data_IF_197417606300
#
_entry.id   IF_197417606300
#
_cell.length_a   1.000
_cell.length_b   1.000
_cell.length_c   1.000
_cell.angle_alpha   90.00
_cell.angle_beta   90.00
_cell.angle_gamma   90.00
#
_symmetry.space_group_name_H-M   'P 1'
#
loop_
_entity.id
_entity.type
_entity.pdbx_description
1 polymer ?
#
# COMPACT_ATOMS: atom_id res chain seq x y z
N UNK A 1 -20.84 16.50 -5.96
CA UNK A 1 -21.32 15.31 -5.13
C UNK A 1 -22.23 16.03 -4.52
N UNK A 2 -23.78 16.33 -4.99
CA UNK A 2 -25.07 16.86 -4.28
C UNK A 2 -24.85 16.22 -2.65
N UNK A 3 -24.70 17.36 -1.36
CA UNK A 3 -24.89 16.63 0.10
C UNK A 3 -25.36 15.67 0.28
N UNK A 4 -26.84 15.48 0.16
CA UNK A 4 -27.68 14.09 0.26
C UNK A 4 -26.89 13.07 -0.42
N UNK A 5 -26.84 12.76 -1.33
CA UNK A 5 -26.10 12.13 -2.11
C UNK A 5 -24.75 11.22 -1.44
N UNK A 6 -24.39 11.94 -0.81
CA UNK A 6 -23.00 11.84 -0.09
C UNK A 6 -23.23 11.16 0.70
N UNK A 7 -24.18 11.37 1.95
CA UNK A 7 -24.84 10.70 2.96
C UNK A 7 -25.50 9.83 2.88
N UNK A 8 -26.47 9.52 1.47
CA UNK A 8 -26.59 8.29 1.18
C UNK A 8 -25.18 6.97 0.98
N UNK A 9 -24.70 7.42 0.14
CA UNK A 9 -23.38 6.88 -0.19
C UNK A 9 -22.40 6.15 1.31
N UNK A 10 -22.55 6.94 2.59
CA UNK A 10 -21.40 7.03 3.62
C UNK A 10 -22.34 5.91 4.34
N UNK A 11 -24.03 6.02 4.52
CA UNK A 11 -24.65 5.05 5.50
C UNK A 11 -25.15 4.03 4.34
N UNK A 12 -24.53 3.58 3.60
CA UNK A 12 -24.92 2.51 2.25
C UNK A 12 -25.76 1.98 1.60
N UNK A 13 -26.91 3.26 0.90
CA UNK A 13 -27.66 3.47 0.40
C UNK A 13 -27.32 4.10 -1.12
N UNK A 14 -28.35 3.20 -2.00
CA UNK A 14 -27.69 3.37 -3.70
C UNK A 14 -28.09 4.86 -3.77
N UNK A 15 -27.65 5.59 -4.49
CA UNK A 15 -28.23 6.95 -5.21
C UNK A 15 -29.03 7.20 -5.88
N UNK A 16 -29.42 5.38 -6.81
CA UNK A 16 -30.42 5.49 -7.63
C UNK A 16 -31.62 4.97 -6.96
N UNK A 17 -32.04 4.75 -5.51
CA UNK A 17 -33.09 4.29 -4.72
C UNK A 17 -32.42 2.69 -4.46
N UNK A 18 -33.41 2.61 -3.32
CA UNK A 18 -32.68 1.38 -2.78
C UNK A 18 -34.68 0.22 -2.53
N UNK A 19 -34.42 -1.16 -2.57
CA UNK A 19 -35.42 -1.58 -2.75
C UNK A 19 -35.86 -2.60 -1.51
N UNK A 20 -36.54 -3.26 -1.31
CA UNK A 20 -36.65 -4.09 -0.09
C UNK A 20 -37.41 -3.33 1.13
N UNK A 21 -36.58 -4.11 2.29
CA UNK A 21 -37.09 -3.35 3.83
C UNK A 21 -36.07 -2.11 3.76
N UNK A 22 -34.78 -2.17 3.16
CA UNK A 22 -34.12 -0.96 3.05
C UNK A 22 -34.69 0.23 2.59
N UNK A 23 -35.06 -0.04 1.31
CA UNK A 23 -35.67 1.17 0.70
C UNK A 23 -37.20 1.35 1.30
N UNK A 24 -38.13 1.03 1.75
CA UNK A 24 -38.90 1.32 3.25
C UNK A 24 -38.71 2.00 4.27
N UNK A 25 -37.48 1.36 4.62
CA UNK A 25 -36.79 2.39 5.72
C UNK A 25 -36.23 3.70 5.38
N UNK A 26 -35.45 3.90 3.56
CA UNK A 26 -35.08 4.94 3.56
C UNK A 26 -36.39 5.85 3.07
N UNK A 27 -37.38 5.49 2.31
CA UNK A 27 -38.58 5.95 2.41
C UNK A 27 -39.15 6.78 3.56
N UNK A 28 -39.36 6.13 4.96
CA UNK A 28 -39.98 6.37 6.42
C UNK A 28 -38.67 7.93 6.66
N UNK A 29 -37.77 7.37 6.39
CA UNK A 29 -36.99 8.86 6.97
C UNK A 29 -36.75 9.88 6.09
N UNK A 30 -36.97 10.01 5.19
CA UNK A 30 -37.29 10.97 4.06
C UNK A 30 -38.90 11.37 4.47
N UNK A 31 -39.66 10.83 4.67
CA UNK A 31 -41.08 10.92 5.16
C UNK A 31 -40.97 12.12 5.96
N UNK A 32 -40.37 11.20 7.25
CA UNK A 32 -39.69 12.07 8.74
C UNK A 32 -39.34 13.27 8.35
N UNK A 33 -38.39 14.03 7.65
CA UNK A 33 -37.34 15.09 7.37
C UNK A 33 -38.28 16.33 6.43
N UNK A 34 -39.36 15.38 6.00
CA UNK A 34 -40.11 16.40 5.02
C UNK A 34 -41.26 16.91 5.87
N UNK A 35 -42.11 16.14 6.87
CA UNK A 35 -42.74 16.82 7.63
C UNK A 35 -42.39 17.68 8.42
N UNK A 36 -40.82 17.41 8.86
CA UNK A 36 -40.72 18.49 9.66
C UNK A 36 -39.86 19.56 9.32
N UNK A 37 -40.25 19.96 7.95
CA UNK A 37 -39.59 21.12 7.16
C UNK A 37 -38.25 21.12 7.11
N UNK A 38 -37.87 19.89 7.37
CA UNK A 38 -35.88 20.41 6.99
C UNK A 38 -35.68 20.01 5.64
N UNK A 39 -34.69 21.58 5.47
CA UNK A 39 -34.20 21.43 4.20
C UNK A 39 -32.78 20.58 4.10
N UNK A 40 -32.47 20.01 2.99
CA UNK A 40 -30.84 19.19 3.15
C UNK A 40 -29.54 20.34 2.96
N UNK A 41 -30.25 21.55 2.73
CA UNK A 41 -28.77 22.36 3.03
C UNK A 41 -28.52 22.90 4.17
N UNK A 42 -29.61 22.78 5.43
CA UNK A 42 -29.80 22.97 6.45
C UNK A 42 -29.36 22.04 7.70
N UNK A 43 -29.67 20.62 6.88
CA UNK A 43 -29.73 19.37 7.58
C UNK A 43 -28.10 18.83 7.87
N UNK A 44 -27.84 18.78 9.60
CA UNK A 44 -26.34 18.11 9.41
C UNK A 44 -26.42 16.60 9.31
N UNK A 45 -25.07 15.61 9.11
CA UNK A 45 -24.92 14.48 9.18
C UNK A 45 -25.33 13.76 9.92
N UNK A 46 -25.13 14.14 11.50
CA UNK A 46 -26.01 13.62 12.50
C UNK A 46 -27.32 14.15 12.58
N UNK A 47 -28.27 14.89 12.37
CA UNK A 47 -29.28 14.82 12.08
C UNK A 47 -29.87 14.15 11.15
N UNK A 48 -29.26 13.73 10.14
CA UNK A 48 -29.26 12.55 8.82
C UNK A 48 -29.43 11.22 9.81
N UNK A 49 -28.50 10.78 10.59
CA UNK A 49 -28.18 9.49 11.35
C UNK A 49 -29.30 9.60 12.60
N UNK A 50 -29.82 10.69 12.84
CA UNK A 50 -30.76 10.99 13.94
C UNK A 50 -31.82 10.37 13.18
N UNK A 51 -32.48 10.71 12.11
CA UNK A 51 -33.69 10.19 11.85
C UNK A 51 -33.57 8.81 10.90
N UNK A 52 -32.83 8.42 10.80
CA UNK A 52 -32.20 7.00 10.43
C UNK A 52 -33.11 6.21 11.15
N UNK A 53 -32.16 6.31 12.34
CA UNK A 53 -32.56 5.96 13.50
C UNK A 53 -33.90 5.61 14.17
N UNK A 54 -34.35 7.05 13.69
CA UNK A 54 -35.72 7.14 14.89
C UNK A 54 -36.94 5.92 13.49
N UNK A 55 -36.30 6.34 11.98
CA UNK A 55 -37.36 5.52 11.29
C UNK A 55 -37.00 4.27 11.23
N UNK A 56 -35.90 3.60 11.74
CA UNK A 56 -35.95 1.84 11.96
C UNK A 56 -37.15 2.14 13.06
N UNK A 57 -36.87 2.16 14.08
CA UNK A 57 -38.23 2.21 15.08
C UNK A 57 -39.28 2.12 14.82
N UNK A 58 -40.14 2.58 13.97
CA UNK A 58 -41.06 2.71 12.99
C UNK A 58 -41.34 1.60 12.07
N UNK A 59 -40.44 0.74 11.90
CA UNK A 59 -40.50 -0.30 10.63
C UNK A 59 -40.55 -1.37 12.03
N UNK A 60 -40.64 -2.00 13.16
CA UNK A 60 -40.59 -2.71 13.90
C UNK A 60 -41.41 -3.24 14.11
N UNK A 61 -41.72 -4.55 13.30
CA UNK A 61 -42.11 -5.60 14.31
C UNK A 61 -41.30 -6.80 13.32
N UNK A 62 -40.77 -6.97 14.57
CA UNK A 62 -40.56 -8.19 14.62
C UNK A 62 -39.59 -8.79 12.91
N UNK A 63 -38.38 -9.04 13.40
CA UNK A 63 -37.78 -10.70 13.06
C UNK A 63 -36.58 -10.61 14.14
N UNK A 64 -36.61 -11.15 14.88
CA UNK A 64 -35.40 -11.82 15.73
C UNK A 64 -34.83 -12.77 15.29
N UNK A 65 -33.96 -11.89 14.00
CA UNK A 65 -32.87 -12.09 13.57
C UNK A 65 -31.85 -11.37 13.96
N UNK A 66 -31.09 -12.32 14.51
CA UNK A 66 -30.42 -11.74 16.15
C UNK A 66 -29.38 -10.47 15.56
N UNK A 67 -29.55 -9.37 16.54
CA UNK A 67 -29.00 -7.97 16.29
C UNK A 67 -27.72 -7.94 17.04
N UNK A 68 -27.13 -8.41 18.08
CA UNK A 68 -25.72 -8.51 18.69
C UNK A 68 -24.45 -9.26 18.09
N UNK A 69 -24.61 -10.91 17.17
CA UNK A 69 -23.64 -11.46 17.27
C UNK A 69 -24.03 -12.50 15.97
N UNK A 70 -24.38 -11.89 14.85
CA UNK A 70 -25.19 -12.82 14.15
C UNK A 70 -24.80 -13.15 12.79
N UNK A 71 -24.10 -13.96 12.48
CA UNK A 71 -23.66 -14.57 11.21
C UNK A 71 -24.62 -14.51 10.20
N UNK A 72 -24.54 -13.58 9.70
CA UNK A 72 -25.29 -12.83 8.34
C UNK A 72 -25.10 -13.50 7.33
N UNK A 73 -24.88 -14.59 6.15
CA UNK A 73 -24.45 -14.96 4.82
C UNK A 73 -25.55 -14.01 4.09
N UNK A 74 -24.16 -12.77 3.46
CA UNK A 74 -24.76 -11.97 2.42
C UNK A 74 -24.98 -12.28 0.82
N UNK A 75 -24.87 -13.60 0.67
CA UNK A 75 -24.99 -14.16 -0.45
C UNK A 75 -26.04 -14.94 -0.60
N UNK A 76 -26.94 -15.27 0.55
CA UNK A 76 -28.33 -15.82 0.83
C UNK A 76 -29.64 -14.68 1.40
N UNK A 77 -28.99 -13.73 1.93
CA UNK A 77 -30.08 -12.63 2.18
C UNK A 77 -29.83 -11.18 1.99
N UNK A 78 -30.95 -10.47 2.01
CA UNK A 78 -30.41 -8.84 1.88
C UNK A 78 -29.92 -8.61 3.18
N UNK A 79 -28.80 -7.42 2.82
CA UNK A 79 -27.92 -7.04 4.23
C UNK A 79 -29.01 -6.54 5.13
N UNK A 80 -29.19 -7.07 6.12
CA UNK A 80 -29.90 -5.43 6.95
C UNK A 80 -29.33 -3.94 7.46
N UNK A 81 -28.88 -4.13 6.44
CA UNK A 81 -28.55 -2.18 6.90
C UNK A 81 -29.41 -1.37 7.81
N UNK A 82 -30.03 -1.85 8.25
CA UNK A 82 -31.15 -1.07 9.15
C UNK A 82 -30.24 -1.65 10.50
N UNK A 83 -30.14 -3.08 10.53
CA UNK A 83 -29.48 -2.81 12.10
C UNK A 83 -27.52 -2.82 11.86
N UNK A 84 -27.16 -2.75 11.38
CA UNK A 84 -25.72 -2.24 10.92
C UNK A 84 -25.55 -0.70 11.15
N UNK A 85 -24.18 -0.87 12.37
CA UNK A 85 -23.64 0.48 13.21
C UNK A 85 -23.65 1.68 12.33
N UNK A 86 -24.23 2.89 12.36
CA UNK A 86 -24.08 3.55 11.43
C UNK A 86 -22.72 4.33 10.71
N UNK A 87 -21.69 4.13 11.83
CA UNK A 87 -20.63 4.36 11.27
C UNK A 87 -19.95 3.73 10.51
N UNK A 88 -20.09 2.23 10.32
CA UNK A 88 -19.35 0.63 9.45
C UNK A 88 -20.70 0.87 8.40
N UNK A 89 -21.91 1.11 8.75
CA UNK A 89 -22.92 0.54 7.58
C UNK A 89 -22.30 0.55 6.22
N UNK A 90 -22.23 1.87 5.72
CA UNK A 90 -21.91 1.95 4.19
C UNK A 90 -20.19 1.22 4.16
N UNK A 91 -19.08 0.73 4.51
CA UNK A 91 -17.91 0.25 4.44
C UNK A 91 -18.71 -1.42 4.46
N UNK A 92 -19.50 -1.42 5.51
CA UNK A 92 -20.01 -3.17 5.07
C UNK A 92 -20.86 -3.12 3.36
N UNK A 93 -21.63 -2.15 3.64
CA UNK A 93 -22.44 -2.35 2.22
C UNK A 93 -21.24 -2.34 1.13
N UNK A 94 -20.25 -1.67 0.64
CA UNK A 94 -19.52 -1.61 -0.07
C UNK A 94 -18.64 -2.65 -0.33
N UNK A 95 -18.08 -3.20 0.33
CA UNK A 95 -17.48 -4.54 0.82
C UNK A 95 -18.18 -5.62 0.50
N UNK A 96 -19.33 -5.57 0.82
CA UNK A 96 -20.50 -6.57 0.12
C UNK A 96 -20.29 -6.67 -1.60
N UNK A 97 -20.54 -5.21 -1.57
CA UNK A 97 -20.55 -5.36 -3.36
C UNK A 97 -19.44 -5.14 -4.14
N UNK A 98 -18.54 -5.36 -3.55
CA UNK A 98 -17.63 -5.33 -4.05
C UNK A 98 -16.87 -7.50 -3.97
N UNK A 99 -17.93 -8.32 -3.74
CA UNK A 99 -18.03 -9.49 -3.36
C UNK A 99 -16.52 -10.11 -2.04
N UNK A 100 -16.23 -8.75 -1.14
CA UNK A 100 -15.63 -8.94 -0.15
C UNK A 100 -16.97 -9.33 1.26
N UNK A 101 -17.44 -10.63 1.13
CA UNK A 101 -19.03 -10.73 2.17
C UNK A 101 -18.66 -10.70 3.54
N UNK A 102 -18.77 -10.03 4.41
CA UNK A 102 -18.88 -9.96 5.38
C UNK A 102 -19.92 -10.48 6.67
N UNK A 103 -19.62 -10.72 7.50
CA UNK A 103 -20.80 -11.77 8.49
C UNK A 103 -20.70 -11.06 9.75
N UNK A 104 -20.10 -10.25 10.50
CA UNK A 104 -20.62 -9.17 11.55
C UNK A 104 -19.78 -8.19 11.54
N UNK A 105 -20.20 -7.00 12.19
CA UNK A 105 -19.52 -5.63 12.22
C UNK A 105 -19.64 -4.76 13.40
N UNK A 106 -19.12 -4.41 13.99
CA UNK A 106 -19.13 -3.52 14.97
C UNK A 106 -18.51 -1.65 14.60
N UNK A 107 -19.14 -0.78 15.01
CA UNK A 107 -18.46 0.67 14.74
C UNK A 107 -17.45 1.13 15.98
N UNK A 108 -17.34 0.37 17.20
CA UNK A 108 -16.77 0.43 18.84
C UNK A 108 -17.33 1.58 19.52
N UNK A 109 -18.50 2.46 18.44
CA UNK A 109 -18.78 3.71 19.69
C UNK A 109 -17.59 5.07 19.67
N UNK A 110 -17.06 5.06 18.75
CA UNK A 110 -16.20 5.82 19.51
C UNK A 110 -14.87 5.74 20.76
N UNK A 111 -15.57 4.52 21.02
CA UNK A 111 -13.94 4.15 22.12
C UNK A 111 -13.54 2.96 22.06
N UNK A 112 -13.28 2.30 21.08
CA UNK A 112 -12.66 0.89 20.64
C UNK A 112 -12.53 0.72 19.01
N UNK A 113 -11.46 0.78 18.65
CA UNK A 113 -11.73 -0.17 17.10
C UNK A 113 -12.81 -1.00 16.75
N UNK A 114 -13.05 -0.33 15.02
CA UNK A 114 -14.12 -0.64 14.85
C UNK A 114 -13.58 -2.09 14.29
N UNK A 115 -14.66 -2.94 14.30
CA UNK A 115 -14.35 -4.09 13.65
C UNK A 115 -15.17 -5.06 12.49
N UNK A 116 -14.80 -6.02 11.70
CA UNK A 116 -15.66 -6.27 10.40
C UNK A 116 -14.72 -7.49 10.28
N UNK A 117 -15.90 -8.46 10.39
CA UNK A 117 -15.42 -10.14 10.11
C UNK A 117 -15.76 -10.75 8.57
N UNK A 118 -14.84 -11.48 8.49
CA UNK A 118 -15.10 -11.56 6.48
C UNK A 118 -15.54 -13.33 6.56
N UNK A 119 -16.59 -13.45 5.68
CA UNK A 119 -17.03 -15.11 5.42
C UNK A 119 -15.43 -15.63 4.97
N UNK A 120 -14.92 -15.36 4.22
CA UNK A 120 -14.15 -15.90 3.39
C UNK A 120 -12.56 -15.10 4.11
N UNK A 121 -11.43 -15.48 3.34
CA UNK A 121 -10.37 -15.29 3.32
C UNK A 121 -10.18 -14.05 2.11
N UNK A 122 -9.23 -12.88 2.53
CA UNK A 122 -9.30 -11.83 1.52
C UNK A 122 -8.16 -12.00 0.88
N UNK A 123 -7.81 -12.09 -0.37
CA UNK A 123 -6.85 -11.79 -1.21
C UNK A 123 -5.94 -10.57 -1.17
N UNK A 124 -4.78 -10.69 -1.71
CA UNK A 124 -3.94 -9.60 -1.89
C UNK A 124 -4.86 -7.93 -2.06
N UNK A 125 -5.33 -8.16 -3.03
CA UNK A 125 -5.73 -7.27 -3.97
C UNK A 125 -6.92 -6.92 -3.48
N UNK A 126 -7.71 -7.49 -2.61
CA UNK A 126 -9.24 -6.86 -1.62
C UNK A 126 -8.71 -6.41 -0.34
N UNK A 127 -7.31 -6.83 0.50
CA UNK A 127 -6.57 -6.26 1.49
C UNK A 127 -5.87 -4.93 0.88
N UNK A 128 -5.58 -4.48 -0.94
CA UNK A 128 -4.61 -3.45 -0.94
C UNK A 128 -5.86 -2.77 -0.99
N UNK A 129 -7.60 -2.82 -1.81
CA UNK A 129 -8.48 -2.21 -1.69
C UNK A 129 -8.62 -1.49 -0.56
N UNK A 130 -8.72 -2.12 0.45
CA UNK A 130 -9.17 -1.91 2.01
C UNK A 130 -8.55 -0.67 2.48
N UNK A 131 -7.39 -1.03 2.52
CA UNK A 131 -5.97 -0.66 3.14
C UNK A 131 -6.04 1.39 2.41
N UNK A 132 -6.51 1.04 0.90
CA UNK A 132 -5.75 2.23 0.09
C UNK A 132 -7.42 3.50 0.60
N UNK A 133 -8.49 2.20 0.81
CA UNK A 133 -9.77 3.22 1.10
C UNK A 133 -9.71 3.72 2.38
N UNK A 134 -9.18 3.51 3.26
CA UNK A 134 -8.80 4.04 4.97
C UNK A 134 -8.02 5.33 4.59
N UNK A 135 -9.00 6.65 5.34
CA UNK A 135 -8.23 7.91 5.41
C UNK A 135 -7.05 7.61 6.06
N UNK A 136 -6.05 8.72 5.98
CA UNK A 136 -5.00 8.55 6.99
C UNK A 136 -4.94 8.55 8.51
N UNK A 137 -6.14 9.09 9.18
CA UNK A 137 -6.27 8.69 10.67
C UNK A 137 -6.61 7.35 10.98
N UNK A 138 -7.19 6.72 10.31
CA UNK A 138 -7.78 5.12 10.24
C UNK A 138 -6.49 4.19 10.25
N UNK A 139 -6.15 3.28 10.76
CA UNK A 139 -5.07 2.31 11.04
C UNK A 139 -5.77 0.93 11.01
N UNK A 140 -5.43 0.90 9.68
CA UNK A 140 -6.38 -0.90 9.32
C UNK A 140 -5.03 -1.87 9.63
N UNK A 141 -5.93 -2.93 9.95
CA UNK A 141 -4.95 -4.32 10.59
C UNK A 141 -5.72 -5.33 10.46
N UNK A 142 -5.17 -6.27 9.77
CA UNK A 142 -5.93 -7.99 10.06
C UNK A 142 -4.98 -8.71 10.91
N UNK A 143 -6.21 -9.60 11.17
CA UNK A 143 -5.75 -10.66 12.27
C UNK A 143 -6.25 -11.97 11.52
N UNK A 144 -5.63 -12.79 11.71
CA UNK A 144 -5.89 -14.32 11.13
C UNK A 144 -6.14 -15.47 11.84
N UNK A 145 -6.17 -14.91 13.69
CA UNK A 145 -6.08 -16.21 14.46
C UNK A 145 -7.62 -15.75 15.27
N UNK A 146 -8.68 -16.57 15.13
CA UNK A 146 -9.46 -17.22 16.33
C UNK A 146 -10.79 -17.39 15.96
N UNK A 147 -11.44 -18.36 16.14
CA UNK A 147 -11.31 -19.50 14.74
C UNK A 147 -12.32 -19.62 13.66
N UNK A 148 -12.25 -19.48 12.35
CA UNK A 148 -12.89 -19.33 11.19
C UNK A 148 -13.09 -18.53 10.30
N UNK A 149 -12.55 -17.15 10.74
CA UNK A 149 -12.45 -15.45 10.09
C UNK A 149 -11.38 -14.72 10.09
N UNK A 150 -11.44 -14.05 8.83
CA UNK A 150 -10.72 -12.69 8.55
C UNK A 150 -11.02 -11.66 9.31
N UNK A 151 -10.22 -11.09 10.31
CA UNK A 151 -10.42 -9.39 11.32
C UNK A 151 -10.07 -8.53 10.68
N UNK A 152 -10.98 -8.03 9.80
CA UNK A 152 -10.30 -5.95 10.42
C UNK A 152 -10.81 -5.13 11.37
N UNK A 153 -9.60 -4.70 11.79
CA UNK A 153 -9.93 -3.86 12.67
C UNK A 153 -8.96 -2.20 11.78
N UNK A 154 -10.32 -1.41 12.27
CA UNK A 154 -9.83 -0.22 12.03
C UNK A 154 -10.02 1.04 13.40
N UNK A 155 -8.32 1.69 13.51
CA UNK A 155 -8.22 2.06 14.65
C UNK A 155 -8.13 3.45 14.24
N UNK A 156 -9.33 4.03 15.04
CA UNK A 156 -9.31 6.01 15.40
C UNK A 156 -9.11 6.42 16.42
N UNK A 157 -8.76 7.40 16.21
CA UNK A 157 -8.49 8.83 17.53
C UNK A 157 -9.92 8.98 17.70
N UNK A 158 -10.29 9.05 19.14
CA UNK A 158 -11.76 9.40 19.91
C UNK A 158 -12.76 10.13 19.41
N UNK A 159 -11.86 11.21 18.78
CA UNK A 159 -12.97 12.24 17.99
C UNK A 159 -12.88 11.99 16.12
N UNK A 160 -12.61 10.76 15.87
CA UNK A 160 -12.18 10.80 14.41
C UNK A 160 -13.06 9.32 13.52
N UNK A 161 -14.53 8.98 14.48
CA UNK A 161 -15.36 7.89 14.41
C UNK A 161 -15.85 7.97 12.65
N UNK A 162 -15.93 9.84 12.30
CA UNK A 162 -16.46 10.15 10.96
C UNK A 162 -15.44 9.85 9.93
N UNK A 163 -14.37 9.41 9.99
CA UNK A 163 -13.10 8.72 9.51
C UNK A 163 -13.51 7.72 8.71
N UNK A 164 -14.61 7.11 9.37
CA UNK A 164 -15.00 5.57 9.11
C UNK A 164 -16.36 6.03 7.81
N UNK A 165 -16.79 6.92 7.90
CA UNK A 165 -18.03 7.67 6.57
C UNK A 165 -17.15 7.97 5.79
N UNK A 166 -16.04 8.35 5.42
CA UNK A 166 -15.08 8.63 4.35
C UNK A 166 -14.56 7.70 3.84
N UNK A 167 -13.93 6.41 4.55
CA UNK A 167 -14.26 5.55 3.96
C UNK A 167 -14.67 4.67 3.54
N UNK A 168 -16.47 5.06 3.90
CA UNK A 168 -17.32 4.06 3.14
C UNK A 168 -17.45 4.82 1.39
N UNK A 169 -17.10 6.17 1.34
CA UNK A 169 -17.54 7.53 0.54
C UNK A 169 -15.93 6.63 -0.30
N UNK A 170 -14.92 6.58 0.00
CA UNK A 170 -14.01 6.09 -0.81
C UNK A 170 -14.26 4.72 -1.47
N UNK A 171 -14.78 3.72 -0.74
CA UNK A 171 -14.95 2.44 -1.41
C UNK A 171 -16.19 2.56 -2.32
N UNK A 172 -17.01 3.20 -2.12
CA UNK A 172 -18.31 3.31 -3.26
C UNK A 172 -17.42 3.90 -4.19
N UNK A 173 -17.03 4.99 -4.78
CA UNK A 173 -15.81 5.57 -5.19
C UNK A 173 -15.51 4.62 -6.05
N UNK A 174 -14.24 3.40 -5.45
CA UNK A 174 -13.44 2.27 -6.23
C UNK A 174 -14.67 1.37 -6.28
N UNK A 175 -15.63 0.90 -5.99
CA UNK A 175 -16.55 -0.02 -6.72
C UNK A 175 -17.33 0.06 -8.09
N UNK A 176 -17.67 1.95 -8.00
CA UNK A 176 -18.71 1.92 -8.86
C UNK A 176 -17.43 2.73 -10.08
N UNK A 177 -15.79 2.78 -9.87
CA UNK A 177 -15.02 3.25 -10.74
C UNK A 177 -13.73 2.48 -10.26
N UNK A 178 -13.30 1.87 -10.24
CA UNK A 178 -11.99 0.89 -9.86
C UNK A 178 -10.68 1.32 -10.23
N UNK A 179 -10.55 2.92 -11.29
CA UNK A 179 -9.51 3.55 -11.11
C UNK A 179 -9.31 4.52 -10.33
N UNK A 180 -10.26 4.82 -9.63
CA UNK A 180 -10.08 5.16 -8.27
C UNK A 180 -8.90 5.00 -7.56
N UNK A 181 -9.13 3.57 -7.18
CA UNK A 181 -7.88 2.51 -6.49
C UNK A 181 -6.89 3.15 -6.24
N UNK A 182 -6.01 3.77 -7.40
CA UNK A 182 -4.81 4.37 -8.26
C UNK A 182 -4.82 5.79 -7.27
N UNK A 183 -5.51 6.44 -7.17
CA UNK A 183 -5.38 7.99 -6.57
C UNK A 183 -4.91 7.64 -5.05
N UNK A 184 -6.03 6.70 -4.23
CA UNK A 184 -6.01 6.86 -2.89
C UNK A 184 -5.09 5.75 -2.58
N UNK A 185 -4.47 4.90 -3.18
CA UNK A 185 -3.24 4.32 -2.97
C UNK A 185 -1.73 5.04 -3.26
N UNK A 186 -1.95 6.36 -4.34
CA UNK A 186 -1.02 7.11 -4.18
C UNK A 186 -0.86 8.35 -3.25
N UNK A 187 -2.25 8.89 -2.82
CA UNK A 187 -2.03 9.82 -1.36
C UNK A 187 -1.58 8.98 -0.55
N UNK A 188 -1.91 7.80 0.39
CA UNK A 188 -0.87 6.80 0.99
C UNK A 188 0.21 6.95 0.98
N UNK A 189 0.61 6.61 -0.50
CA UNK A 189 2.22 6.20 -1.10
C UNK A 189 2.88 8.05 -0.18
N UNK A 190 2.32 8.83 -0.88
CA UNK A 190 2.78 10.16 -0.38
C UNK A 190 3.49 10.52 0.53
N UNK A 191 2.28 10.13 1.52
CA UNK A 191 2.16 10.00 3.09
C UNK A 191 3.14 9.23 3.61
N UNK A 192 3.62 8.40 2.85
CA UNK A 192 5.30 7.29 3.67
C UNK A 192 6.49 8.07 2.89
N UNK A 193 6.63 8.26 1.48
CA UNK A 193 7.51 9.25 1.33
C UNK A 193 7.93 10.53 1.32
N UNK A 194 6.75 11.33 1.97
CA UNK A 194 7.10 12.96 2.13
C UNK A 194 8.14 12.76 3.26
N UNK A 195 7.75 12.07 4.64
CA UNK A 195 9.07 12.03 5.63
C UNK A 195 10.77 11.70 5.11
N UNK A 196 10.65 10.85 4.29
CA UNK A 196 11.64 10.36 3.41
C UNK A 196 12.33 11.49 3.32
N UNK A 197 11.86 12.32 2.14
CA UNK A 197 12.16 13.44 1.41
C UNK A 197 13.12 14.29 2.65
N UNK A 198 12.44 14.79 3.90
CA UNK A 198 12.49 15.50 4.79
C UNK A 198 14.01 15.56 5.21
N UNK A 199 14.89 14.27 5.43
CA UNK A 199 15.44 13.48 6.02
C UNK A 199 17.36 13.83 5.40
N UNK A 200 18.05 14.64 6.02
CA UNK A 200 19.08 14.88 5.16
C UNK A 200 20.10 13.91 5.79
N UNK A 201 20.71 12.83 5.12
CA UNK A 201 22.30 11.86 4.90
C UNK A 201 22.90 11.80 4.28
N UNK A 202 23.44 12.76 3.59
CA UNK A 202 24.87 12.75 2.62
C UNK A 202 25.74 11.70 3.28
N UNK A 203 26.70 11.45 2.05
CA UNK A 203 27.31 9.87 2.30
C UNK A 203 28.35 10.28 3.61
N UNK A 204 28.56 9.05 4.18
CA UNK A 204 28.75 9.14 5.59
C UNK A 204 28.38 9.95 7.06
N UNK A 205 27.38 10.17 6.62
CA UNK A 205 26.14 11.12 7.66
C UNK A 205 25.53 10.75 7.57
N UNK A 206 24.51 8.76 7.18
CA UNK A 206 23.16 8.24 7.12
C UNK A 206 22.96 8.60 8.56
N UNK A 207 23.25 8.56 9.50
CA UNK A 207 22.50 8.49 10.74
C UNK A 207 21.11 8.59 10.93
N UNK A 208 20.75 9.52 10.62
CA UNK A 208 19.21 10.17 10.81
C UNK A 208 18.63 9.60 10.10
N UNK A 209 18.57 8.96 8.53
CA UNK A 209 18.06 8.15 7.86
C UNK A 209 17.81 6.60 8.22
N UNK A 210 18.88 6.23 8.74
CA UNK A 210 18.86 4.87 9.25
C UNK A 210 18.39 4.77 10.57
N UNK A 211 18.55 5.52 11.27
CA UNK A 211 17.65 5.66 12.59
C UNK A 211 15.73 5.84 12.51
N UNK A 212 15.75 6.35 11.60
CA UNK A 212 14.38 6.53 10.87
C UNK A 212 13.80 4.90 10.62
N UNK A 213 14.42 4.79 9.65
CA UNK A 213 14.05 3.34 9.25
C UNK A 213 14.29 1.77 9.69
N UNK A 214 15.08 2.01 11.04
CA UNK A 214 15.23 1.20 12.18
C UNK A 214 13.55 0.92 12.96
N UNK A 215 13.29 2.01 13.08
CA UNK A 215 12.06 2.34 13.59
C UNK A 215 10.49 1.91 12.69
N UNK A 216 10.88 2.09 11.60
CA UNK A 216 9.81 1.80 10.68
C UNK A 216 10.07 0.21 10.61
N UNK A 217 10.79 -0.54 10.64
CA UNK A 217 11.51 -1.52 10.33
C UNK A 217 11.26 -3.00 11.10
N UNK A 218 11.37 -2.27 12.83
CA UNK A 218 11.60 -3.52 13.53
C UNK A 218 10.37 -3.99 14.22
N UNK A 219 8.94 -3.39 13.85
CA UNK A 219 7.66 -4.42 13.86
C UNK A 219 7.44 -5.15 12.16
N UNK A 220 8.30 -4.79 11.34
CA UNK A 220 7.67 -5.21 9.88
C UNK A 220 9.16 -6.76 9.57
N UNK A 221 9.80 -6.61 10.50
CA UNK A 221 10.97 -7.94 9.72
C UNK A 221 11.63 -8.54 11.18
N UNK A 222 12.07 -9.96 10.77
CA UNK A 222 12.12 -10.99 11.59
C UNK A 222 13.75 -10.51 12.22
N UNK A 223 14.26 -10.02 11.56
CA UNK A 223 15.93 -9.77 11.57
C UNK A 223 16.08 -8.31 11.28
N UNK A 224 16.98 -7.55 12.12
CA UNK A 224 17.07 -6.25 11.80
C UNK A 224 18.50 -6.08 12.51
N UNK A 225 19.62 -5.32 11.67
CA UNK A 225 20.87 -5.34 12.01
C UNK A 225 21.62 -4.06 11.47
N UNK A 226 22.83 -3.48 11.64
CA UNK A 226 23.84 -2.81 10.99
C UNK A 226 24.94 -3.54 11.07
N UNK A 227 25.27 -3.88 9.77
CA UNK A 227 26.50 -4.32 9.84
C UNK A 227 27.76 -3.30 9.95
N UNK A 228 29.32 -3.72 10.03
CA UNK A 228 30.41 -2.85 10.70
C UNK A 228 30.75 -1.63 9.57
N UNK A 229 30.24 -1.66 8.78
CA UNK A 229 30.56 -0.79 7.20
C UNK A 229 29.06 0.26 7.32
N UNK A 230 27.79 0.02 8.21
CA UNK A 230 27.24 0.93 8.39
C UNK A 230 26.04 0.91 8.00
N UNK A 231 25.94 -0.53 6.93
CA UNK A 231 24.65 -0.61 5.89
C UNK A 231 23.06 -1.21 6.83
N UNK A 232 22.36 -0.83 6.42
CA UNK A 232 21.70 -1.68 7.56
C UNK A 232 20.47 -2.70 6.78
N UNK A 233 20.47 -4.15 7.46
CA UNK A 233 19.89 -5.30 6.85
C UNK A 233 18.98 -5.33 7.33
N UNK A 234 18.06 -6.32 7.02
CA UNK A 234 16.95 -6.60 6.94
C UNK A 234 16.46 -7.93 6.93
N UNK A 235 15.99 -8.59 7.67
CA UNK A 235 15.55 -10.16 6.61
C UNK A 235 13.52 -9.97 7.40
N UNK A 236 13.06 -10.77 6.08
CA UNK A 236 11.85 -11.34 6.34
C UNK A 236 11.30 -12.45 6.15
N UNK A 237 11.44 -13.29 6.64
CA UNK A 237 11.04 -15.05 5.92
C UNK A 237 9.81 -15.28 5.70
N UNK A 238 9.19 -15.61 4.85
CA UNK A 238 7.58 -15.82 4.43
C UNK A 238 7.64 -17.54 3.86
N UNK A 239 8.48 -18.33 3.79
CA UNK A 239 8.94 -20.11 3.39
C UNK A 239 10.06 -20.29 3.18
N UNK A 240 10.59 -21.51 2.54
CA UNK A 240 11.43 -22.32 2.21
C UNK A 240 12.01 -22.48 0.55
N UNK A 241 11.21 -21.22 0.28
CA UNK A 241 11.59 -20.59 -1.08
C UNK A 241 12.84 -19.80 -1.49
N UNK A 242 12.79 -19.00 -2.47
CA UNK A 242 14.38 -18.18 -3.10
C UNK A 242 14.69 -17.18 -1.95
N UNK A 243 15.75 -16.71 -1.67
CA UNK A 243 16.27 -16.09 -1.24
C UNK A 243 16.42 -14.45 -1.76
N UNK A 244 15.89 -13.90 -1.90
CA UNK A 244 15.78 -11.85 -2.88
C UNK A 244 16.22 -11.17 -1.91
N UNK A 245 17.45 -10.22 -2.35
CA UNK A 245 17.88 -9.03 -1.69
C UNK A 245 17.37 -8.32 -2.40
N UNK A 246 16.56 -7.15 -1.76
CA UNK A 246 15.91 -6.10 -1.95
C UNK A 246 16.84 -4.78 -2.16
N UNK A 247 17.36 -3.84 -2.47
CA UNK A 247 18.54 -2.91 -2.65
C UNK A 247 18.19 -1.65 -2.93
N UNK A 248 18.03 -0.49 -2.03
CA UNK A 248 17.67 0.86 -2.57
C UNK A 248 19.11 1.59 -1.39
N UNK A 249 19.41 2.68 -1.43
CA UNK A 249 20.48 3.30 -0.79
C UNK A 249 20.39 4.73 0.35
N UNK A 250 20.90 4.78 1.51
CA UNK A 250 20.51 5.54 2.04
C UNK A 250 21.24 7.16 2.62
N UNK A 251 22.40 7.23 1.45
CA UNK A 251 23.25 8.84 1.32
C UNK A 251 22.07 9.35 0.26
N UNK A 252 22.73 10.56 0.19
CA UNK A 252 22.30 11.56 -0.37
C UNK A 252 23.81 12.32 -1.65
N UNK A 253 23.58 12.30 -2.53
CA UNK A 253 25.16 13.17 -3.18
C UNK A 253 25.34 14.28 -2.49
N UNK A 254 24.66 15.15 -1.74
CA UNK A 254 25.19 16.49 -1.12
C UNK A 254 23.74 16.67 0.27
N UNK A 255 24.38 17.30 1.10
CA UNK A 255 23.26 17.94 1.87
C UNK A 255 22.38 18.87 1.52
N UNK A 256 21.40 19.14 1.54
CA UNK A 256 20.19 20.01 1.18
C UNK A 256 19.23 20.40 2.72
N UNK A 257 18.98 22.01 2.32
CA UNK A 257 18.63 23.05 3.06
C UNK A 257 17.61 22.48 4.01
N UNK A 258 17.53 22.50 5.11
CA UNK A 258 16.57 21.93 5.98
C UNK A 258 14.97 22.86 5.92
N UNK A 259 14.76 23.89 5.59
CA UNK A 259 13.67 25.34 5.35
C UNK A 259 13.11 25.29 4.10
N UNK A 260 13.68 24.17 2.62
CA UNK A 260 13.55 23.78 1.63
C UNK A 260 11.32 23.31 1.83
N UNK A 261 10.87 23.62 0.88
CA UNK A 261 9.48 23.05 0.72
C UNK A 261 9.54 22.08 -0.22
N UNK A 262 8.58 21.16 -0.58
CA UNK A 262 8.20 20.41 -1.64
C UNK A 262 7.22 20.82 -2.42
N UNK A 263 7.54 21.26 -3.78
CA UNK A 263 6.81 21.79 -4.58
C UNK A 263 6.01 21.10 -5.39
N UNK A 264 4.85 20.64 -5.22
CA UNK A 264 3.88 20.04 -6.27
C UNK A 264 3.32 20.30 -7.49
N UNK A 265 3.62 19.88 -8.72
CA UNK A 265 2.63 20.01 -9.67
C UNK A 265 2.35 18.82 -10.17
N UNK A 266 0.82 18.31 -9.86
CA UNK A 266 0.45 17.14 -10.59
C UNK A 266 1.07 16.06 -10.02
N UNK A 267 1.17 15.18 -10.46
CA UNK A 267 2.81 13.85 -9.79
C UNK A 267 4.25 14.41 -9.83
N UNK A 268 4.17 15.73 -10.68
CA UNK A 268 6.01 15.56 -10.28
C UNK A 268 6.16 16.48 -8.91
N UNK A 269 7.21 15.93 -8.17
CA UNK A 269 7.75 16.87 -7.09
C UNK A 269 9.18 17.44 -7.18
N UNK A 270 9.61 18.65 -6.83
CA UNK A 270 10.51 19.55 -6.61
C UNK A 270 10.66 19.66 -5.52
N UNK A 271 11.84 19.97 -5.34
CA UNK A 271 12.41 20.92 -4.21
C UNK A 271 12.29 22.33 -4.50
N UNK A 272 12.10 23.19 -3.43
CA UNK A 272 11.93 24.57 -3.50
C UNK A 272 13.65 25.27 -4.00
N UNK A 273 14.44 24.46 -3.35
CA UNK A 273 16.13 24.56 -3.32
C UNK A 273 16.95 23.46 -2.54
N UNK A 274 17.78 23.51 -3.83
CA UNK A 274 18.62 22.14 -3.10
C UNK A 274 18.05 20.96 -3.85
N UNK A 275 19.07 19.83 -3.78
CA UNK A 275 18.38 18.46 -4.75
C UNK A 275 16.87 18.17 -3.74
N UNK A 276 16.25 17.41 -4.39
CA UNK A 276 15.19 16.64 -3.83
C UNK A 276 15.71 15.90 -3.00
N UNK A 277 16.70 14.92 -3.36
CA UNK A 277 16.71 13.59 -2.37
C UNK A 277 15.80 12.28 -2.76
N UNK A 278 15.27 12.64 -3.86
CA UNK A 278 14.75 11.43 -4.86
C UNK A 278 14.95 10.01 -4.65
N UNK A 279 16.71 10.81 -5.55
CA UNK A 279 18.10 9.42 -5.33
C UNK A 279 19.06 9.46 -3.76
N UNK A 280 18.22 8.22 -3.43
CA UNK A 280 17.10 7.43 -3.10
C UNK A 280 16.11 7.09 -2.37
N UNK A 281 15.57 8.32 -1.64
CA UNK A 281 14.35 8.15 -1.38
C UNK A 281 13.29 7.65 -1.64
N UNK A 282 13.32 7.65 -3.04
CA UNK A 282 12.00 6.81 -3.98
C UNK A 282 12.42 5.62 -3.68
N UNK A 283 13.38 4.48 -4.22
CA UNK A 283 13.85 3.09 -3.81
C UNK A 283 13.48 2.81 -2.28
N UNK A 284 13.46 3.63 -1.82
CA UNK A 284 13.38 3.72 0.08
C UNK A 284 12.07 3.19 0.34
N UNK A 285 10.89 4.55 -0.26
CA UNK A 285 9.48 4.27 -0.32
C UNK A 285 8.91 2.98 -0.83
N UNK A 286 9.45 3.08 -1.82
CA UNK A 286 9.57 1.07 -2.47
C UNK A 286 9.18 -0.07 -2.02
N UNK A 287 10.62 0.11 -1.38
CA UNK A 287 10.77 -1.23 -0.43
C UNK A 287 9.85 -1.15 0.85
N UNK A 288 9.31 -0.44 1.22
CA UNK A 288 8.70 0.37 2.30
C UNK A 288 7.14 -0.65 1.86
N UNK A 289 6.89 0.08 0.97
CA UNK A 289 5.59 -0.48 0.51
C UNK A 289 5.50 -2.05 0.07
N UNK A 290 6.91 -2.44 -0.26
CA UNK A 290 6.66 -4.51 -0.59
C UNK A 290 6.63 -4.51 1.03
N UNK A 291 7.09 -4.09 2.12
CA UNK A 291 7.45 -5.04 3.18
C UNK A 291 5.95 -5.18 3.80
N UNK A 292 4.80 -4.09 2.97
CA UNK A 292 3.28 -4.40 3.83
C UNK A 292 2.84 -5.10 2.95
N UNK A 293 2.95 -4.93 1.66
CA UNK A 293 2.39 -6.09 1.03
C UNK A 293 2.67 -7.49 0.37
N UNK A 294 3.95 -7.72 0.63
CA UNK A 294 4.43 -9.44 0.20
C UNK A 294 3.81 -10.62 1.12
N UNK A 295 4.01 -9.82 2.82
CA UNK A 295 3.24 -11.08 3.66
C UNK A 295 1.85 -11.18 3.24
N UNK A 296 1.04 -10.91 2.49
CA UNK A 296 -0.47 -11.27 1.48
C UNK A 296 -0.24 -11.94 0.44
N UNK A 297 1.00 -11.75 0.04
CA UNK A 297 1.37 -12.41 -1.56
C UNK A 297 1.46 -13.93 -1.58
N UNK A 298 1.72 -14.46 -2.43
CA UNK A 298 2.39 -15.86 -2.91
C UNK A 298 3.21 -15.87 -2.58
N UNK A 299 4.21 -15.01 -1.81
CA UNK A 299 5.50 -15.47 -1.89
C UNK A 299 5.95 -16.21 -0.80
N UNK A 300 6.55 -17.33 -0.83
CA UNK A 300 7.14 -18.48 -0.31
C UNK A 300 8.50 -18.48 0.11
N UNK A 301 9.57 -17.52 0.32
CA UNK A 301 10.71 -16.89 0.38
C UNK A 301 10.97 -16.15 1.28
N UNK A 302 12.69 -16.01 1.32
CA UNK A 302 13.24 -14.82 2.06
C UNK A 302 13.30 -13.41 1.37
N UNK A 303 12.76 -12.38 1.88
CA UNK A 303 13.49 -11.16 1.66
C UNK A 303 14.66 -11.05 2.39
N UNK A 304 15.91 -10.37 1.74
CA UNK A 304 17.14 -10.10 2.52
C UNK A 304 16.95 -8.79 1.82
N UNK A 305 17.27 -7.29 2.65
CA UNK A 305 16.86 -6.08 2.79
C UNK A 305 18.21 -5.18 3.12
N UNK A 306 18.72 -4.80 2.03
CA UNK A 306 19.75 -4.08 2.47
C UNK A 306 19.50 -2.49 1.52
N UNK A 307 19.82 -1.59 3.13
CA UNK A 307 19.77 -0.40 2.68
C UNK A 307 21.23 0.08 2.99
N UNK A 308 21.84 0.38 1.42
CA UNK A 308 22.95 0.78 1.57
C UNK A 308 23.80 2.34 2.25
N UNK A 309 24.93 2.53 2.67
CA UNK A 309 25.74 3.44 3.18
C UNK A 309 26.83 3.91 1.27
N UNK A 310 26.71 5.42 1.39
CA UNK A 310 27.84 5.84 0.37
C UNK A 310 27.56 5.26 -0.90
N UNK A 311 26.75 5.25 -1.36
CA UNK A 311 26.31 4.55 -3.04
C UNK A 311 27.17 5.83 -3.80
N UNK A 312 26.89 6.76 -3.64
CA UNK A 312 26.86 8.48 -4.61
C UNK A 312 28.35 8.51 -4.56
N UNK A 313 29.66 7.81 -3.99
CA UNK A 313 30.27 8.11 -3.79
C UNK A 313 31.14 7.20 -4.46
N UNK A 314 30.63 5.77 -5.10
CA UNK A 314 31.47 4.73 -5.37
C UNK A 314 30.83 3.25 -5.37
N UNK A 315 29.51 2.93 -4.72
CA UNK A 315 28.62 1.97 -4.50
C UNK A 315 29.59 1.74 -3.48
N UNK A 316 29.78 2.38 -2.13
CA UNK A 316 31.35 1.70 -1.11
C UNK A 316 30.45 0.74 -0.06
N UNK A 317 29.23 0.98 0.45
CA UNK A 317 28.43 0.10 0.90
C UNK A 317 28.48 -0.92 0.71
N UNK A 318 27.24 -1.22 -0.83
CA UNK A 318 27.41 -2.66 -1.41
C UNK A 318 28.43 -3.67 -1.45
N UNK A 319 29.82 -2.46 -1.87
CA UNK A 319 31.14 -3.14 -1.84
C UNK A 319 31.70 -3.94 -0.21
N UNK A 320 31.30 -3.42 0.99
CA UNK A 320 31.87 -3.73 2.12
C UNK A 320 31.11 -4.14 2.90
N UNK A 321 29.37 -4.57 1.65
CA UNK A 321 28.33 -5.47 2.70
C UNK A 321 28.65 -6.82 2.86
N UNK A 322 28.32 -6.90 4.54
CA UNK A 322 28.71 -8.48 5.19
C UNK A 322 28.64 -9.44 4.07
N UNK A 323 29.36 -10.44 3.62
CA UNK A 323 29.12 -11.59 2.82
C UNK A 323 28.56 -12.57 3.27
N UNK A 324 28.41 -12.85 4.64
CA UNK A 324 27.97 -13.51 5.45
C UNK A 324 25.90 -13.24 5.15
N UNK A 325 25.57 -12.49 4.91
CA UNK A 325 24.37 -12.16 4.44
C UNK A 325 24.01 -12.24 3.14
N UNK A 326 24.88 -12.24 2.30
CA UNK A 326 24.77 -12.08 0.92
C UNK A 326 24.86 -13.98 0.16
N UNK A 327 25.22 -14.41 1.10
CA UNK A 327 25.80 -15.84 0.92
C UNK A 327 24.88 -16.55 0.01
N UNK A 328 23.54 -16.58 1.02
CA UNK A 328 22.69 -17.58 0.25
C UNK A 328 21.29 -16.48 -0.35
N UNK A 329 21.92 -15.72 -1.02
CA UNK A 329 20.97 -14.82 -1.58
C UNK A 329 21.04 -15.65 -3.60
N UNK A 330 20.17 -15.53 -3.87
CA UNK A 330 19.86 -15.90 -5.44
C UNK A 330 19.53 -15.05 -6.46
N UNK A 331 18.64 -13.93 -5.95
CA UNK A 331 18.86 -13.12 -6.85
C UNK A 331 18.78 -11.07 -6.43
N UNK A 332 19.01 -10.30 -6.77
CA UNK A 332 18.56 -9.02 -6.22
C UNK A 332 18.11 -8.29 -7.38
N UNK A 333 16.96 -7.67 -6.37
CA UNK A 333 16.14 -6.25 -7.71
C UNK A 333 17.01 -4.97 -6.62
N UNK A 334 17.19 -4.24 -7.21
CA UNK A 334 18.01 -2.91 -7.14
C UNK A 334 16.85 -1.71 -7.39
N UNK A 335 16.25 -0.88 -6.97
CA UNK A 335 15.42 0.25 -7.17
C UNK A 335 16.08 1.77 -7.02
N UNK A 336 16.95 1.85 -7.62
CA UNK A 336 17.89 3.22 -7.58
C UNK A 336 17.98 3.30 -9.03
N UNK A 337 16.82 3.74 -9.83
CA UNK A 337 17.10 4.00 -11.21
C UNK A 337 16.47 5.54 -11.78
N UNK A 338 16.69 6.23 -12.09
CA UNK A 338 15.65 7.38 -12.84
C UNK A 338 14.86 6.69 -14.17
N UNK A 339 14.34 7.48 -14.36
CA UNK A 339 12.86 6.79 -15.30
C UNK A 339 12.33 6.43 -14.61
N UNK A 340 10.91 5.72 -15.54
CA UNK A 340 9.67 5.68 -14.95
C UNK A 340 9.61 3.59 -15.52
N UNK A 341 10.57 3.49 -16.63
CA UNK A 341 10.31 2.30 -17.10
C UNK A 341 11.52 1.19 -17.61
N UNK A 342 12.16 1.72 -16.84
CA UNK A 342 13.72 0.83 -17.17
C UNK A 342 13.55 -0.42 -16.32
N UNK A 343 14.33 -1.47 -16.52
CA UNK A 343 14.63 -2.88 -16.14
C UNK A 343 15.96 -2.47 -16.47
N UNK A 344 17.06 -2.17 -15.99
CA UNK A 344 18.94 -2.21 -16.37
C UNK A 344 19.39 -3.21 -15.66
N UNK A 345 19.95 -3.85 -16.49
CA UNK A 345 20.37 -5.52 -16.73
C UNK A 345 21.96 -5.85 -17.06
N UNK A 346 22.27 -4.34 -17.17
CA UNK A 346 23.38 -4.28 -18.10
C UNK A 346 24.30 -3.47 -17.90
N UNK A 347 25.88 -2.92 -17.87
CA UNK A 347 26.48 -1.49 -18.23
C UNK A 347 27.74 -1.88 -18.90
N UNK A 348 27.54 -1.09 -20.42
CA UNK A 348 29.04 -1.42 -20.77
C UNK A 348 29.08 -2.67 -21.43
N UNK A 349 28.07 -2.96 -21.79
CA UNK A 349 27.93 -4.34 -22.23
C UNK A 349 28.67 -5.84 -20.87
N UNK A 350 28.84 -5.47 -19.96
CA UNK A 350 28.91 -6.37 -18.75
C UNK A 350 26.98 -6.68 -18.21
N UNK A 351 27.01 -7.70 -18.55
CA UNK A 351 25.36 -8.13 -17.80
C UNK A 351 25.46 -8.23 -16.41
N UNK A 352 24.47 -7.76 -15.87
CA UNK A 352 24.00 -8.18 -13.96
C UNK A 352 23.47 -9.55 -14.05
N UNK A 353 23.06 -9.75 -15.17
CA UNK A 353 21.78 -10.83 -15.35
C UNK A 353 21.86 -11.87 -16.09
N UNK A 354 21.49 -13.01 -16.23
CA UNK A 354 20.76 -13.63 -17.47
C UNK A 354 19.50 -13.01 -18.47
N UNK A 355 19.34 -13.08 -19.13
CA UNK A 355 18.12 -12.05 -20.57
C UNK A 355 17.36 -12.74 -19.52
N UNK A 356 16.74 -14.33 -19.21
CA UNK A 356 15.64 -14.62 -18.23
C UNK A 356 15.17 -13.56 -16.81
N UNK A 357 16.59 -13.40 -16.75
CA UNK A 357 16.07 -12.64 -15.05
C UNK A 357 15.37 -11.37 -15.22
N UNK A 358 16.17 -10.53 -16.17
CA UNK A 358 15.39 -9.38 -16.56
C UNK A 358 13.49 -9.60 -17.45
N UNK A 359 13.67 -10.06 -18.18
CA UNK A 359 12.22 -10.60 -18.76
C UNK A 359 11.19 -11.34 -17.75
N UNK A 360 11.66 -11.36 -16.85
CA UNK A 360 10.42 -11.53 -15.84
C UNK A 360 9.90 -10.51 -15.27
N UNK A 361 10.42 -9.13 -15.08
CA UNK A 361 10.33 -7.76 -14.74
C UNK A 361 8.95 -7.20 -16.04
N UNK A 362 9.95 -7.81 -17.44
CA UNK A 362 9.09 -7.32 -18.60
C UNK A 362 7.46 -8.29 -18.32
N UNK A 363 7.56 -9.49 -18.08
CA UNK A 363 6.23 -10.20 -18.20
C UNK A 363 5.55 -9.85 -17.17
N UNK A 364 5.81 -9.55 -15.87
CA UNK A 364 5.62 -8.44 -14.64
C UNK A 364 4.70 -7.20 -14.83
N UNK A 365 5.44 -6.63 -15.63
CA UNK A 365 5.07 -5.33 -16.30
C UNK A 365 3.37 -5.54 -16.96
N UNK A 366 3.37 -6.15 -18.03
CA UNK A 366 2.61 -7.20 -18.90
C UNK A 366 0.96 -7.34 -17.96
N UNK A 367 1.70 -8.28 -16.83
CA UNK A 367 0.21 -8.78 -16.28
C UNK A 367 -0.05 -7.23 -15.48
N UNK A 368 0.51 -6.34 -15.14
CA UNK A 368 0.22 -5.44 -14.30
C UNK A 368 -0.31 -4.47 -14.91
N UNK A 369 -1.01 -4.38 -16.33
CA UNK A 369 -1.27 -3.54 -17.35
C UNK A 369 -0.05 -2.04 -17.84
N UNK A 370 0.90 -2.69 -17.39
CA UNK A 370 2.07 -1.99 -17.61
C UNK A 370 3.16 -2.58 -18.90
N UNK A 371 2.48 -2.40 -20.44
CA UNK A 371 3.74 -3.65 -20.93
C UNK A 371 4.60 -2.84 -21.29
N UNK A 372 5.15 -1.63 -20.85
CA UNK A 372 6.21 -0.73 -21.44
C UNK A 372 7.67 -0.91 -20.85
N UNK A 373 7.21 -1.55 -19.49
CA UNK A 373 8.64 -2.31 -18.93
C UNK A 373 9.74 -2.67 -19.45
N UNK A 374 10.68 -2.27 -19.75
CA UNK A 374 11.99 -2.92 -20.58
C UNK A 374 13.36 -2.90 -20.32
N UNK A 375 13.91 -3.99 -20.73
CA UNK A 375 15.30 -4.35 -20.30
C UNK A 375 16.30 -3.39 -21.06
N UNK A 376 16.81 -2.96 -20.75
CA UNK A 376 17.90 -1.90 -20.86
C UNK A 376 19.28 -1.84 -20.27
N UNK A 377 19.96 -1.13 -21.57
CA UNK A 377 21.80 -0.72 -20.24
C UNK A 377 21.65 0.66 -19.76
N UNK A 378 22.23 0.24 -18.48
CA UNK A 378 22.48 1.59 -17.36
C UNK A 378 23.71 2.14 -17.04
N UNK A 379 23.94 2.82 -16.20
CA UNK A 379 24.82 3.25 -15.23
C UNK A 379 25.80 2.15 -14.00
N UNK A 380 26.22 2.50 -13.36
CA UNK A 380 27.04 1.87 -12.44
C UNK A 380 25.89 2.15 -10.85
N UNK A 381 25.91 1.05 -10.44
CA UNK A 381 24.99 1.12 -9.05
C UNK A 381 25.51 -0.27 -8.22
N UNK A 382 24.47 -0.39 -7.35
CA UNK A 382 24.65 -1.52 -6.38
C UNK A 382 24.01 -2.86 -7.05
N UNK A 383 23.94 -2.50 -8.01
CA UNK A 383 23.13 -4.17 -8.87
C UNK A 383 24.79 -4.46 -9.70
N UNK A 384 25.59 -3.72 -10.33
CA UNK A 384 26.89 -3.89 -10.86
C UNK A 384 27.72 -4.61 -9.91
N UNK A 385 27.51 -3.74 -8.44
CA UNK A 385 28.48 -4.79 -7.30
C UNK A 385 27.49 -5.99 -6.88
N UNK A 386 26.81 -6.67 -6.82
CA UNK A 386 26.05 -8.11 -6.15
C UNK A 386 26.02 -8.53 -7.50
N UNK A 387 25.57 -8.42 -8.69
CA UNK A 387 26.36 -9.11 -9.82
C UNK A 387 27.73 -9.46 -9.91
N UNK A 388 28.79 -8.52 -9.22
CA UNK A 388 30.11 -9.21 -9.55
C UNK A 388 30.22 -10.14 -8.05
N UNK A 389 29.25 -10.20 -7.16
CA UNK A 389 29.50 -11.47 -6.30
C UNK A 389 28.82 -12.74 -7.23
N UNK A 390 28.05 -12.71 -8.15
CA UNK A 390 27.62 -13.80 -8.64
C UNK A 390 25.78 -13.81 -8.54
N UNK A 391 25.61 -13.02 -7.92
CA UNK A 391 24.32 -12.66 -7.76
C UNK A 391 23.64 -11.88 -9.24
N UNK A 392 22.73 -13.04 -9.97
CA UNK A 392 21.65 -11.71 -11.11
C UNK A 392 21.05 -10.76 -10.63
N UNK A 393 21.33 -9.60 -10.81
CA UNK A 393 20.62 -8.35 -10.37
C UNK A 393 19.87 -7.30 -11.43
N UNK A 394 19.33 -6.80 -11.43
CA UNK A 394 18.18 -5.91 -11.86
C UNK A 394 18.77 -4.74 -11.34
N UNK A 395 18.38 -3.72 -11.76
CA UNK A 395 18.30 -1.82 -11.39
C UNK A 395 16.94 -1.14 -11.78
N UNK A 396 16.02 -1.18 -10.92
CA UNK A 396 14.56 -0.83 -11.51
C UNK A 396 14.30 0.65 -11.54
N UNK A 397 13.87 1.48 -12.37
CA UNK A 397 13.61 3.02 -12.68
C UNK A 397 12.42 3.10 -11.02
N UNK A 398 12.68 4.52 -10.53
CA UNK A 398 11.74 4.91 -9.61
C UNK A 398 11.35 6.15 -9.69
N UNK A 399 11.54 7.12 -10.91
CA UNK A 399 10.18 7.91 -11.28
C UNK A 399 11.08 9.29 -10.77
N UNK A 400 12.31 9.13 -10.32
CA UNK A 400 13.19 10.19 -10.09
C UNK A 400 13.87 10.74 -12.03
N UNK A 401 14.38 11.89 -11.89
CA UNK A 401 15.30 12.59 -13.08
C UNK A 401 15.50 13.78 -12.66
N UNK A 402 16.93 13.96 -13.29
CA UNK A 402 17.82 15.17 -12.64
C UNK A 402 18.79 14.74 -11.62
N UNK A 403 18.93 13.73 -11.18
CA UNK A 403 19.68 13.56 -10.10
C UNK A 403 20.72 13.86 -10.31
N UNK A 404 21.09 14.04 -8.83
CA UNK A 404 22.16 15.44 -8.04
C UNK A 404 22.13 16.72 -8.25
N UNK A 405 21.09 17.00 -9.21
CA UNK A 405 21.19 18.99 -9.57
C UNK A 405 20.23 19.47 -9.00
N UNK A 406 20.41 20.75 -9.27
CA UNK A 406 19.02 21.37 -8.74
C UNK A 406 17.67 21.17 -9.51
N UNK A 407 17.55 20.64 -10.76
CA UNK A 407 16.98 20.48 -11.18
C UNK A 407 16.02 18.94 -11.07
N UNK A 408 16.30 18.20 -9.99
CA UNK A 408 16.05 16.92 -9.58
C UNK A 408 14.35 17.20 -9.33
N UNK A 409 13.92 16.05 -9.53
CA UNK A 409 12.24 15.82 -9.64
C UNK A 409 11.84 14.41 -9.66
N UNK A 410 10.81 14.12 -9.01
CA UNK A 410 9.95 12.53 -8.62
C UNK A 410 8.94 12.53 -9.29
N UNK A 411 8.25 11.89 -9.98
CA UNK A 411 7.34 11.35 -10.92
C UNK A 411 6.42 10.42 -9.63
N UNK A 412 6.15 10.56 -8.69
CA UNK A 412 4.77 9.64 -7.12
C UNK A 412 4.27 9.00 -7.64
N UNK A 413 4.21 8.69 -9.32
CA UNK A 413 2.84 7.87 -9.81
C UNK A 413 4.04 7.16 -10.34
N UNK A 414 5.03 7.32 -11.15
CA UNK A 414 5.78 6.33 -11.30
C UNK A 414 6.58 5.53 -10.14
N UNK A 415 6.81 6.10 -8.98
CA UNK A 415 7.39 5.62 -8.21
C UNK A 415 6.45 4.09 -7.30
N UNK A 416 5.12 4.86 -7.39
CA UNK A 416 4.05 3.80 -7.06
C UNK A 416 3.98 2.61 -7.99
N UNK A 417 3.89 2.66 -9.59
CA UNK A 417 4.09 2.06 -10.81
C UNK A 417 5.73 1.04 -10.17
N UNK A 418 5.73 1.32 -9.47
CA UNK A 418 7.25 0.28 -9.47
C UNK A 418 6.62 0.05 -8.60
N UNK A 419 6.43 0.04 -7.20
CA UNK A 419 5.64 -0.91 -6.41
C UNK A 419 4.59 -1.69 -6.97
N UNK A 420 4.08 -1.35 -7.49
CA UNK A 420 2.95 -2.32 -8.53
C UNK A 420 3.40 -3.16 -9.47
N UNK A 421 4.50 -3.21 -10.33
CA UNK A 421 5.58 -4.12 -10.63
C UNK A 421 6.13 -5.26 -9.83
N UNK A 422 6.46 -4.23 -8.74
CA UNK A 422 7.12 -5.99 -8.00
C UNK A 422 5.75 -6.85 -7.10
N UNK A 423 5.16 -5.67 -6.47
CA UNK A 423 3.53 -6.32 -6.08
C UNK A 423 3.68 -8.33 -7.26
N UNK A 424 3.66 -7.62 -7.93
CA UNK A 424 3.32 -8.38 -9.57
C UNK A 424 4.34 -9.49 -9.53
N UNK A 425 5.51 -9.48 -9.15
CA UNK A 425 6.31 -10.08 -9.14
C UNK A 425 6.44 -11.52 -8.27
N UNK A 426 6.24 -10.29 -7.60
CA UNK A 426 5.67 -11.85 -5.98
C UNK A 426 4.89 -12.19 -6.03
N UNK A 427 3.48 -11.41 -6.27
CA UNK A 427 2.09 -12.37 -6.46
C UNK A 427 2.17 -13.22 -7.27
N UNK A 428 2.46 -13.47 -8.25
CA UNK A 428 2.87 -14.20 -9.48
C UNK A 428 3.95 -15.46 -9.33
N UNK A 429 4.15 -15.36 -8.08
CA UNK A 429 5.74 -16.06 -8.01
C UNK A 429 7.02 -16.27 -9.20
N UNK A 430 7.00 -15.82 -9.62
CA UNK A 430 8.21 -15.39 -11.37
C UNK A 430 9.56 -15.65 -10.76
N UNK A 431 9.60 -15.51 -9.63
CA UNK A 431 11.35 -15.86 -8.83
C UNK A 431 11.72 -17.19 -8.62
N UNK A 432 10.97 -17.51 -8.39
CA UNK A 432 10.64 -18.87 -7.74
C UNK A 432 10.71 -19.60 -9.15
N UNK A 433 10.38 -19.94 -9.96
CA UNK A 433 10.46 -20.34 -11.67
C UNK A 433 11.89 -20.02 -12.16
N UNK A 434 12.24 -18.74 -12.17
CA UNK A 434 14.03 -18.57 -11.97
C UNK A 434 14.60 -19.65 -11.34
N UNK A 435 15.09 -19.47 -9.97
CA UNK A 435 16.29 -19.93 -9.40
C UNK A 435 15.44 -21.30 -9.48
N UNK A 436 14.45 -22.13 -9.60
CA UNK A 436 14.58 -23.64 -9.59
C UNK A 436 14.95 -24.23 -11.12
N UNK A 437 15.20 -23.07 -12.10
CA UNK A 437 15.53 -23.61 -13.31
C UNK A 437 17.16 -23.53 -13.28
N UNK A 438 17.39 -22.68 -12.44
CA UNK A 438 19.05 -22.56 -12.69
C UNK A 438 19.84 -23.50 -11.83
N UNK A 439 19.25 -23.95 -10.76
CA UNK A 439 19.53 -25.57 -9.76
C UNK A 439 19.75 -26.65 -10.75
N UNK A 440 18.86 -26.72 -11.98
CA UNK A 440 19.26 -27.74 -12.96
C UNK A 440 20.36 -27.45 -13.99
N UNK A 441 20.68 -26.62 -13.87
CA UNK A 441 22.02 -26.35 -14.80
C UNK A 441 23.23 -27.34 -14.17
N UNK A 442 23.46 -28.57 -15.00
CA UNK A 442 25.08 -28.76 -14.58
C UNK A 442 25.96 -28.13 -14.52
N UNK A 443 26.73 -28.65 -13.64
CA UNK A 443 27.99 -28.06 -13.35
C UNK A 443 29.01 -28.27 -14.40
#
# INVERSE_FOLDING_TARGET
MEKHMKWMIRHGFLPGGETGITGQWLGQTLANLIRQGQSWEQLSEQQWMDALAHAAKQIDTYFDVPGRESLIDPTANELPLIQIDPYVRGIVRWLNMMHMYTICSCDGEGKRPAVIYFLDDLSAEQRTIIRACAPKRVKVRFSERHPKYVKLSLHYGPDHIDDLLVMAERLYDVWRNPDRLLDYRLETFQQRLLPLLAINGPSGRERSIRAHLQRMLRKKTDELTVDPYGNLLAIVRRGDGPTILLSAHLDTVRPFPLQRTIVHKGTTWRASSGILGADDRAGIAVILELLDSVPCSRFSGTLKIAFTVEEEIGCLGSRHLDPDFLRDVDAAIVVDRRGTRDIVTSNGGTPFCPDEYGRLFEQAGALAGMPDWRTTAGGVSDAKVFASFGIPSVNLSVGYENEHTEDESLNVRATLETVMLLEKVFDENLLTSFVQTEVIRPS
#
